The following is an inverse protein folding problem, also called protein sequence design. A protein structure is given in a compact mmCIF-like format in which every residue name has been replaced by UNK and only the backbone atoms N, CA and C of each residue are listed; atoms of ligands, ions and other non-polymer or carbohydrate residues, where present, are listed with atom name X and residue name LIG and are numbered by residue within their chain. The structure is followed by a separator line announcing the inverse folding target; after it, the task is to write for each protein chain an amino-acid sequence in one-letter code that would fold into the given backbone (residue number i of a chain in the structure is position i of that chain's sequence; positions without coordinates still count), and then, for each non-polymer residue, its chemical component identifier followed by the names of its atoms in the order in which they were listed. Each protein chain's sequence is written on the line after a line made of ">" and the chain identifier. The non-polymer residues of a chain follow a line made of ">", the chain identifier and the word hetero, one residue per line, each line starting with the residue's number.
data_IF_886746465843
#
_entry.id   IF_886746465843
#
_cell.length_a   1.000
_cell.length_b   1.000
_cell.length_c   1.000
_cell.angle_alpha   90.00
_cell.angle_beta   90.00
_cell.angle_gamma   90.00
#
_symmetry.space_group_name_H-M   'P 1'
#
loop_
_entity.id
_entity.type
_entity.pdbx_description
1 polymer ?
#
# COMPACT_ATOMS: atom_id res chain seq x y z
N UNK A 1 20.30 -29.11 25.73
CA UNK A 1 20.20 -28.26 24.99
C UNK A 1 21.14 -27.84 24.09
N UNK A 2 21.40 -28.64 22.76
CA UNK A 2 22.00 -28.54 21.97
C UNK A 2 22.49 -27.49 20.96
N UNK A 3 23.67 -26.71 20.96
CA UNK A 3 23.60 -25.44 19.95
C UNK A 3 23.66 -25.71 18.26
N UNK A 4 22.28 -25.68 17.86
CA UNK A 4 22.51 -25.64 16.34
C UNK A 4 23.44 -24.83 15.89
N UNK A 5 24.55 -25.81 15.88
CA UNK A 5 25.98 -25.00 14.54
C UNK A 5 24.71 -24.69 13.64
N UNK A 6 24.61 -23.53 12.85
CA UNK A 6 24.37 -22.78 11.72
C UNK A 6 26.15 -22.45 10.78
N UNK A 7 26.25 -23.58 10.86
CA UNK A 7 27.51 -23.52 9.84
C UNK A 7 27.03 -23.03 8.82
N UNK A 8 27.86 -21.91 8.24
CA UNK A 8 27.98 -21.30 7.10
C UNK A 8 26.92 -21.53 5.50
N UNK A 9 25.68 -21.12 5.86
CA UNK A 9 24.69 -20.96 4.77
C UNK A 9 25.19 -19.94 3.94
N UNK A 10 26.34 -19.98 3.20
CA UNK A 10 26.20 -19.17 2.10
C UNK A 10 24.93 -18.96 1.26
N UNK A 11 24.19 -18.30 1.88
CA UNK A 11 22.40 -18.65 0.95
C UNK A 11 22.72 -17.39 0.01
N UNK A 12 23.86 -17.98 -1.01
CA UNK A 12 23.56 -17.01 -2.20
C UNK A 12 22.19 -18.17 -3.24
N UNK A 13 21.33 -17.25 -3.96
CA UNK A 13 20.09 -17.72 -4.91
C UNK A 13 20.92 -18.79 -6.06
N UNK A 14 21.81 -18.94 -6.17
CA UNK A 14 22.74 -20.10 -6.57
C UNK A 14 22.84 -21.23 -6.04
N UNK A 15 22.70 -21.52 -4.71
CA UNK A 15 22.49 -22.70 -4.51
C UNK A 15 20.88 -23.44 -3.90
N UNK A 16 20.21 -22.28 -4.64
CA UNK A 16 19.09 -22.72 -4.92
C UNK A 16 18.27 -22.84 -6.07
N UNK A 17 19.69 -22.68 -7.10
CA UNK A 17 19.58 -23.17 -8.33
C UNK A 17 18.78 -21.97 -9.21
N UNK A 18 18.90 -20.84 -8.55
CA UNK A 18 18.32 -19.51 -9.34
C UNK A 18 19.62 -18.54 -9.72
N UNK A 19 19.20 -18.60 -11.02
CA UNK A 19 20.36 -17.32 -11.23
C UNK A 19 20.20 -16.08 -11.11
N UNK A 20 20.74 -14.90 -10.31
CA UNK A 20 21.04 -13.94 -10.37
C UNK A 20 20.48 -12.97 -11.46
N UNK A 21 19.23 -12.14 -11.14
CA UNK A 21 19.46 -10.84 -12.89
C UNK A 21 19.61 -9.80 -12.59
N UNK A 22 20.35 -8.85 -13.21
CA UNK A 22 20.41 -7.24 -13.59
C UNK A 22 19.28 -6.79 -13.63
N UNK A 23 18.66 -6.28 -12.79
CA UNK A 23 17.57 -5.53 -13.10
C UNK A 23 17.94 -4.45 -13.49
N UNK A 24 17.34 -4.06 -15.23
CA UNK A 24 17.38 -2.61 -15.50
C UNK A 24 15.81 -1.91 -15.74
N UNK A 25 15.24 -2.15 -14.70
CA UNK A 25 13.57 -1.98 -14.43
C UNK A 25 13.10 -1.04 -13.48
N UNK A 26 14.44 -0.63 -12.61
CA UNK A 26 14.54 0.07 -11.19
C UNK A 26 13.76 -0.68 -10.59
N UNK A 27 12.66 -0.14 -10.16
CA UNK A 27 11.91 -1.07 -8.49
C UNK A 27 10.98 -1.98 -9.09
N UNK A 28 10.85 -2.78 -10.13
CA UNK A 28 9.94 -4.01 -10.43
C UNK A 28 9.90 -4.58 -9.47
N UNK A 29 8.62 -5.05 -8.54
CA UNK A 29 8.43 -5.79 -7.88
C UNK A 29 8.17 -7.16 -7.94
N UNK A 30 8.89 -7.66 -9.24
CA UNK A 30 8.39 -9.01 -9.10
C UNK A 30 10.25 -9.34 -9.39
N UNK A 31 11.18 -8.65 -9.33
CA UNK A 31 12.53 -8.83 -9.44
C UNK A 31 12.69 -8.69 -7.81
N UNK A 32 11.80 -8.07 -6.36
CA UNK A 32 11.99 -7.76 -5.21
C UNK A 32 12.37 -5.96 -5.18
N UNK A 33 11.95 -5.64 -6.40
CA UNK A 33 11.66 -3.82 -5.67
C UNK A 33 13.43 -3.02 -6.17
N UNK A 34 13.81 -2.79 -5.27
CA UNK A 34 15.09 -1.83 -5.45
C UNK A 34 15.69 -2.40 -4.44
N UNK A 35 17.19 -2.33 -4.75
CA UNK A 35 18.35 -3.25 -3.56
C UNK A 35 18.56 -2.30 -2.64
N UNK A 36 18.46 -2.80 -1.31
CA UNK A 36 18.41 -1.99 -0.08
C UNK A 36 20.02 -1.71 -0.02
N UNK A 37 20.16 -0.10 0.55
CA UNK A 37 20.93 0.53 0.82
C UNK A 37 22.34 -0.06 1.94
N UNK A 38 23.34 -0.29 1.98
CA UNK A 38 23.95 -1.12 3.23
C UNK A 38 23.89 -0.36 4.71
N UNK A 39 23.20 0.74 5.30
CA UNK A 39 22.24 1.14 6.21
C UNK A 39 21.24 1.57 6.50
N UNK A 40 20.59 0.40 5.51
CA UNK A 40 19.12 0.24 5.81
C UNK A 40 18.95 -1.54 6.54
N UNK A 41 20.33 -2.37 5.76
CA UNK A 41 20.34 -3.75 5.95
C UNK A 41 21.11 -4.00 7.18
N UNK A 42 22.13 -3.18 8.15
CA UNK A 42 22.52 -2.93 9.10
C UNK A 42 21.52 -2.68 9.82
N UNK A 43 21.06 -1.77 9.74
CA UNK A 43 19.63 -1.31 11.05
C UNK A 43 18.46 -1.99 11.03
N UNK A 44 18.06 -3.14 10.03
CA UNK A 44 17.12 -4.15 10.18
C UNK A 44 17.95 -5.40 10.74
N UNK A 45 18.87 -5.53 10.75
CA UNK A 45 19.77 -6.64 11.39
C UNK A 45 20.15 -6.36 13.36
N UNK A 46 19.99 -4.92 13.28
CA UNK A 46 19.74 -4.41 14.55
C UNK A 46 18.55 -5.04 15.32
N UNK A 47 17.54 -4.01 14.05
CA UNK A 47 16.41 -4.14 14.85
C UNK A 47 15.72 -5.92 15.13
N UNK A 48 16.27 -6.55 14.22
CA UNK A 48 15.93 -8.30 14.29
C UNK A 48 16.34 -9.11 15.91
N UNK A 49 17.49 -7.95 15.80
CA UNK A 49 17.97 -8.37 17.99
C UNK A 49 17.05 -8.32 19.02
N UNK A 50 16.28 -7.53 18.35
CA UNK A 50 15.38 -6.87 19.87
C UNK A 50 13.84 -7.25 20.02
N UNK A 51 13.06 -7.08 21.03
CA UNK A 51 11.54 -7.68 21.08
C UNK A 51 11.24 -6.09 21.17
N UNK A 52 10.34 -5.01 20.70
CA UNK A 52 9.41 -3.79 20.99
C UNK A 52 8.28 -4.60 20.77
N UNK A 53 7.92 -3.06 21.60
CA UNK A 53 6.09 -2.96 21.10
C UNK A 53 6.03 -2.55 19.90
N UNK A 54 4.95 -3.03 19.16
CA UNK A 54 5.00 -3.02 17.55
C UNK A 54 4.16 -2.13 17.11
N UNK A 55 2.80 -1.64 18.33
CA UNK A 55 2.04 -0.20 18.68
C UNK A 55 3.24 0.91 18.71
N UNK A 56 3.89 0.79 19.89
CA UNK A 56 4.90 1.81 20.15
C UNK A 56 5.58 2.69 18.93
N UNK A 57 6.23 1.26 18.17
CA UNK A 57 6.88 1.26 17.04
C UNK A 57 6.14 2.23 15.38
N UNK A 58 5.25 1.51 15.29
CA UNK A 58 4.24 2.47 14.39
C UNK A 58 3.97 3.89 14.70
N UNK A 59 3.67 4.11 15.95
CA UNK A 59 3.65 5.52 16.49
C UNK A 59 4.63 6.52 16.12
N UNK A 60 5.17 5.82 16.64
CA UNK A 60 7.18 6.74 16.61
C UNK A 60 7.77 6.96 15.01
N UNK A 61 7.55 5.86 14.17
CA UNK A 61 7.95 5.52 12.93
C UNK A 61 6.90 6.75 12.26
N UNK A 62 6.06 6.54 12.29
CA UNK A 62 4.58 7.87 11.63
C UNK A 62 4.99 8.74 11.87
N UNK A 63 5.26 9.18 13.19
CA UNK A 63 5.81 10.75 13.48
C UNK A 63 6.96 10.98 13.06
N UNK A 64 8.02 10.09 12.98
CA UNK A 64 9.13 10.73 12.56
C UNK A 64 9.26 10.32 10.75
N UNK A 65 8.63 9.92 10.20
CA UNK A 65 8.24 9.68 8.28
C UNK A 65 7.46 11.19 8.34
N UNK A 66 6.50 11.51 9.12
CA UNK A 66 5.57 12.70 8.80
C UNK A 66 6.33 13.60 9.44
N UNK A 67 7.08 13.99 9.99
CA UNK A 67 8.23 15.44 10.10
C UNK A 67 9.09 15.63 8.60
N UNK A 68 9.48 14.22 8.17
CA UNK A 68 10.16 14.21 7.44
C UNK A 68 9.69 14.41 5.94
N UNK A 69 8.48 14.21 5.90
CA UNK A 69 7.52 14.55 4.81
C UNK A 69 6.49 15.59 4.74
N UNK A 70 6.69 16.54 5.87
CA UNK A 70 6.16 17.39 5.91
C UNK A 70 4.44 17.20 5.91
N UNK A 71 4.00 16.26 7.00
CA UNK A 71 2.62 15.95 6.58
C UNK A 71 2.32 15.55 8.28
N UNK A 72 0.75 15.30 8.42
CA UNK A 72 0.60 15.68 9.59
C UNK A 72 0.87 14.12 10.13
N UNK A 73 0.68 13.10 9.47
CA UNK A 73 0.85 11.69 9.83
C UNK A 73 1.34 11.18 8.88
N UNK A 74 1.94 9.70 9.04
CA UNK A 74 2.58 8.88 8.08
C UNK A 74 2.07 7.40 9.13
N UNK A 75 1.92 5.91 8.61
CA UNK A 75 1.74 4.95 8.65
C UNK A 75 2.58 4.13 7.54
N UNK A 76 2.96 3.04 8.04
CA UNK A 76 3.90 2.21 7.60
C UNK A 76 3.22 0.72 7.42
N UNK A 77 2.44 0.68 6.32
CA UNK A 77 2.33 -0.36 5.68
C UNK A 77 2.66 -1.51 5.19
N UNK A 78 2.39 -3.07 5.25
CA UNK A 78 3.55 -4.12 4.62
C UNK A 78 3.20 -4.09 2.71
N UNK A 79 2.51 -2.29 2.11
CA UNK A 79 3.03 -2.94 0.50
C UNK A 79 1.53 -1.34 0.21
N UNK A 80 1.90 -1.50 -1.08
CA UNK A 80 0.80 -0.34 -1.96
C UNK A 80 -0.40 -1.23 -0.99
N UNK A 81 -0.93 -2.61 -1.67
CA UNK A 81 -2.23 -2.94 -1.48
C UNK A 81 -2.82 -2.76 -0.21
N UNK A 82 -2.15 -3.27 0.62
CA UNK A 82 -2.15 -2.86 1.91
C UNK A 82 -2.47 -1.51 2.62
N UNK A 83 -1.72 -0.76 1.66
CA UNK A 83 -1.72 1.28 2.07
C UNK A 83 -3.25 1.42 1.24
N UNK A 84 -3.43 0.79 0.31
CA UNK A 84 -4.64 1.29 -0.61
C UNK A 84 -6.27 0.43 0.08
N UNK A 85 -6.35 -0.59 0.61
CA UNK A 85 -7.05 -1.02 1.59
C UNK A 85 -7.23 -0.48 2.70
N UNK A 86 -5.80 -0.02 4.05
CA UNK A 86 -6.30 0.65 5.31
C UNK A 86 -6.59 2.12 4.65
N UNK A 87 -6.47 2.62 3.84
CA UNK A 87 -6.79 4.27 3.43
C UNK A 87 -8.22 4.31 2.84
N UNK A 88 -8.21 2.83 2.25
CA UNK A 88 -10.40 2.90 1.80
C UNK A 88 -10.90 2.58 3.43
N UNK A 89 -10.73 1.72 4.45
CA UNK A 89 -11.45 0.93 5.23
C UNK A 89 -11.21 2.68 6.03
N UNK A 90 -10.33 3.44 6.27
CA UNK A 90 -10.11 4.73 7.26
C UNK A 90 -11.67 5.81 6.43
N UNK A 91 -11.63 5.85 5.22
CA UNK A 91 -12.49 6.86 4.57
C UNK A 91 -13.87 6.70 5.26
N UNK A 92 -13.89 5.13 4.77
CA UNK A 92 -15.22 4.71 5.29
C UNK A 92 -15.84 4.39 6.60
N UNK A 93 -14.88 4.30 7.54
CA UNK A 93 -14.83 4.11 8.91
C UNK A 93 -15.31 5.67 9.79
N UNK A 94 -14.53 6.74 9.12
CA UNK A 94 -15.24 7.81 9.29
C UNK A 94 -16.40 8.38 9.59
N UNK A 95 -17.48 7.33 8.73
CA UNK A 95 -19.12 7.44 8.91
C UNK A 95 -19.93 5.93 9.57
N UNK A 96 -18.70 5.59 10.34
CA UNK A 96 -19.37 4.76 11.63
C UNK A 96 -18.45 4.23 12.18
N UNK A 97 -18.43 4.33 13.73
CA UNK A 97 -17.44 3.43 14.90
C UNK A 97 -16.95 2.27 14.93
N UNK A 98 -17.99 1.59 13.89
CA UNK A 98 -18.26 0.29 14.44
C UNK A 98 -17.53 -0.38 13.54
N UNK A 99 -17.01 0.28 12.19
CA UNK A 99 -16.82 -0.48 10.98
C UNK A 99 -15.62 -0.90 10.48
N UNK A 100 -14.98 -1.13 12.03
CA UNK A 100 -13.55 -1.44 12.37
C UNK A 100 -13.67 -2.87 13.03
N UNK A 101 -14.36 -3.30 14.01
CA UNK A 101 -15.04 -4.42 14.51
C UNK A 101 -15.54 -5.43 13.47
N UNK A 102 -16.68 -5.00 12.76
CA UNK A 102 -17.28 -5.80 11.48
C UNK A 102 -17.47 -5.10 10.07
N UNK A 103 -16.70 -5.45 9.13
CA UNK A 103 -16.73 -4.84 7.89
C UNK A 103 -18.14 -5.54 7.43
N UNK A 104 -18.61 -6.10 8.01
CA UNK A 104 -20.30 -6.90 7.70
C UNK A 104 -21.35 -5.47 7.92
N UNK A 105 -21.17 -5.12 8.83
CA UNK A 105 -21.90 -3.76 8.87
C UNK A 105 -21.96 -2.72 8.31
N UNK A 106 -21.13 -2.70 7.16
CA UNK A 106 -21.40 -1.89 5.78
C UNK A 106 -22.48 -1.43 5.09
N UNK A 107 -22.83 -2.03 5.33
CA UNK A 107 -24.80 -2.17 4.70
C UNK A 107 -25.34 -0.74 4.87
N UNK A 108 -25.27 -0.13 3.82
CA UNK A 108 -25.84 1.42 4.30
C UNK A 108 -24.83 2.47 4.37
N UNK A 109 -23.87 1.88 4.43
CA UNK A 109 -22.61 3.39 4.98
C UNK A 109 -22.25 4.28 3.74
N UNK A 110 -21.91 5.09 3.80
CA UNK A 110 -21.16 5.78 2.49
C UNK A 110 -19.99 5.01 1.99
N UNK A 111 -19.63 4.29 0.80
CA UNK A 111 -18.53 3.97 0.70
C UNK A 111 -18.20 3.76 -1.00
N UNK A 112 -18.76 4.59 -1.47
CA UNK A 112 -18.21 4.97 -2.95
C UNK A 112 -16.69 5.76 -3.38
N UNK A 113 -15.54 4.89 -4.18
CA UNK A 113 -14.45 5.54 -3.98
C UNK A 113 -14.13 5.79 -6.03
N UNK A 114 -14.43 6.97 -6.32
CA UNK A 114 -14.37 7.16 -7.81
C UNK A 114 -12.69 7.48 -8.20
N UNK A 115 -12.55 6.55 -9.21
CA UNK A 115 -11.24 6.50 -9.99
C UNK A 115 -11.53 6.45 -10.93
N UNK A 116 -10.30 7.28 -11.80
CA UNK A 116 -10.51 7.47 -13.62
C UNK A 116 -10.34 6.18 -13.99
N UNK A 117 -10.80 6.37 -15.23
CA UNK A 117 -10.42 5.20 -16.32
C UNK A 117 -8.83 4.82 -16.26
N UNK A 118 -8.65 5.75 -17.04
CA UNK A 118 -7.10 5.34 -17.15
C UNK A 118 -5.77 4.97 -16.16
N UNK A 119 -6.45 5.23 -14.64
CA UNK A 119 -6.06 4.73 -13.47
C UNK A 119 -6.63 3.67 -12.89
N UNK A 120 -7.39 2.82 -13.49
CA UNK A 120 -7.70 1.41 -13.09
C UNK A 120 -6.53 0.51 -13.30
N UNK A 121 -6.33 -0.37 -12.28
CA UNK A 121 -5.13 -1.32 -12.33
C UNK A 121 -5.56 -2.12 -11.76
N UNK A 122 -4.22 -3.31 -11.27
CA UNK A 122 -4.82 -4.99 -10.68
C UNK A 122 -5.05 -4.49 -9.13
N UNK A 123 -4.35 -3.09 -8.20
CA UNK A 123 -4.96 -3.33 -7.29
C UNK A 123 -6.14 -2.61 -6.61
N UNK A 124 -6.89 -2.67 -7.80
CA UNK A 124 -8.46 -1.92 -7.85
C UNK A 124 -8.79 -3.01 -6.80
N UNK A 125 -8.86 -4.29 -6.50
CA UNK A 125 -9.27 -5.23 -5.59
C UNK A 125 -9.04 -5.00 -3.62
N UNK A 126 -7.55 -4.31 -4.06
CA UNK A 126 -7.70 -3.69 -2.37
C UNK A 126 -8.65 -2.94 -1.84
N UNK A 127 -9.00 -2.11 -2.80
CA UNK A 127 -10.24 -0.89 -2.65
C UNK A 127 -11.52 -1.41 -2.51
N UNK A 128 -11.77 -2.80 -2.99
CA UNK A 128 -13.08 -3.59 -2.64
C UNK A 128 -13.25 -4.74 -1.83
N UNK A 129 -11.91 -4.79 -1.72
CA UNK A 129 -11.60 -5.81 -0.10
C UNK A 129 -12.25 -4.88 1.10
N UNK A 130 -11.57 -3.65 1.05
CA UNK A 130 -11.80 -2.97 2.01
C UNK A 130 -13.42 -2.74 2.04
N UNK A 131 -14.03 -3.14 1.20
CA UNK A 131 -15.89 -2.90 1.59
C UNK A 131 -15.97 -1.73 0.88
N UNK A 132 -15.48 -0.72 -0.42
CA UNK A 132 -15.99 -0.38 -1.39
C UNK A 132 -16.22 -0.48 -2.39
N UNK A 133 -17.13 0.01 -3.02
CA UNK A 133 -17.38 0.25 -4.27
C UNK A 133 -16.82 1.12 -4.98
N UNK A 134 -16.13 0.74 -6.24
CA UNK A 134 -15.57 1.54 -7.17
C UNK A 134 -16.59 2.19 -8.37
N UNK A 135 -16.31 3.48 -8.40
CA UNK A 135 -16.88 4.23 -9.59
C UNK A 135 -16.38 4.66 -10.27
N UNK A 136 -16.07 4.34 -11.58
CA UNK A 136 -15.53 4.79 -12.96
C UNK A 136 -15.84 5.79 -13.67
N UNK A 137 -15.08 6.60 -13.22
CA UNK A 137 -15.02 8.33 -14.32
C UNK A 137 -14.28 7.99 -15.82
N UNK A 138 -14.66 8.92 -16.45
CA UNK A 138 -14.17 8.99 -17.25
C UNK A 138 -13.91 8.44 -19.20
N UNK A 139 -12.81 8.08 -19.29
CA UNK A 139 -12.94 7.55 -20.53
C UNK A 139 -11.17 6.96 -20.90
N UNK A 140 -11.08 6.13 -21.66
CA UNK A 140 -10.06 6.17 -22.56
C UNK A 140 -8.97 7.74 -23.29
N UNK A 141 -9.87 9.15 -23.55
CA UNK A 141 -9.46 9.41 -23.78
C UNK A 141 -8.64 10.48 -22.81
N UNK A 142 -9.42 10.48 -20.98
CA UNK A 142 -9.52 11.28 -20.38
C UNK A 142 -10.30 11.32 -19.42
N UNK A 143 -10.16 12.08 -18.68
CA UNK A 143 -11.48 12.87 -17.66
C UNK A 143 -11.42 14.07 -17.48
N UNK A 144 -12.21 14.25 -17.71
CA UNK A 144 -13.37 16.31 -17.86
C UNK A 144 -13.79 16.47 -16.29
N UNK A 145 -13.47 17.57 -15.64
CA UNK A 145 -14.36 18.19 -14.29
C UNK A 145 -15.61 17.47 -14.32
N UNK A 146 -16.03 17.59 -15.33
CA UNK A 146 -17.53 17.72 -14.67
C UNK A 146 -17.92 16.12 -15.32
N UNK A 147 -17.30 14.62 -15.13
CA UNK A 147 -17.69 13.68 -14.97
C UNK A 147 -17.45 13.55 -13.30
N UNK A 148 -15.91 14.41 -12.99
CA UNK A 148 -15.97 14.22 -11.45
C UNK A 148 -17.49 14.54 -10.81
N UNK A 149 -18.00 15.77 -10.87
CA UNK A 149 -18.53 16.49 -10.98
C UNK A 149 -20.27 15.50 -10.52
N UNK A 150 -20.54 15.22 -11.63
CA UNK A 150 -21.46 14.30 -12.00
C UNK A 150 -21.30 13.11 -11.00
N UNK A 151 -20.50 12.37 -10.41
CA UNK A 151 -20.08 10.99 -9.80
C UNK A 151 -20.07 11.15 -8.88
N UNK A 152 -19.35 12.59 -8.06
CA UNK A 152 -19.41 12.74 -6.81
C UNK A 152 -20.85 12.75 -5.75
N UNK A 153 -21.41 12.08 -4.87
CA UNK A 153 -22.27 12.04 -4.28
C UNK A 153 -22.48 11.70 -2.64
N UNK A 154 -23.43 11.99 -1.77
CA UNK A 154 -23.68 11.59 -0.41
C UNK A 154 -23.04 10.18 -0.38
N UNK A 155 -22.77 9.03 -1.00
CA UNK A 155 -21.83 7.98 -0.81
C UNK A 155 -20.55 8.07 -1.01
N UNK A 156 -19.67 9.32 -1.76
CA UNK A 156 -18.82 9.50 -2.27
C UNK A 156 -17.73 9.53 -1.04
N UNK A 157 -16.72 8.19 -0.55
CA UNK A 157 -16.06 8.72 0.56
C UNK A 157 -14.16 9.08 -0.13
N UNK A 158 -13.91 8.72 -0.92
CA UNK A 158 -12.69 8.84 -1.32
C UNK A 158 -12.60 9.33 -3.01
N UNK A 159 -11.66 9.98 -3.22
CA UNK A 159 -11.29 10.30 -5.07
C UNK A 159 -9.92 9.54 -5.14
N UNK A 160 -9.66 8.24 -5.59
CA UNK A 160 -8.22 8.01 -5.62
C UNK A 160 -7.54 8.27 -7.04
N UNK A 161 -6.52 8.94 -7.20
CA UNK A 161 -5.50 9.10 -7.93
C UNK A 161 -4.24 8.43 -8.42
N UNK A 162 -4.00 7.85 -9.60
CA UNK A 162 -2.69 6.93 -9.37
C UNK A 162 -1.86 8.30 -10.10
N UNK A 163 -1.07 8.35 -9.83
CA UNK A 163 0.32 9.66 -10.64
C UNK A 163 0.87 8.04 -11.32
N UNK A 164 1.70 8.85 -12.55
CA UNK A 164 2.10 7.98 -13.69
C UNK A 164 1.57 6.50 -14.04
N UNK A 165 0.28 6.54 -14.23
CA UNK A 165 -0.81 5.05 -14.54
C UNK A 165 0.14 5.07 -15.33
N UNK A 166 0.20 3.01 -15.23
CA UNK A 166 0.52 1.90 -15.83
C UNK A 166 0.42 1.54 -17.48
N UNK A 167 -0.79 2.57 -17.55
CA UNK A 167 -1.89 2.72 -19.18
C UNK A 167 -1.42 3.97 -19.67
N UNK A 168 -0.71 4.71 -19.62
CA UNK A 168 0.19 5.89 -20.81
C UNK A 168 0.57 4.73 -21.86
N UNK A 169 -0.44 4.82 -23.17
CA UNK A 169 0.06 4.08 -24.24
C UNK A 169 1.01 5.37 -25.19
N UNK A 170 2.46 5.19 -24.99
CA UNK A 170 3.58 5.60 -25.46
C UNK A 170 3.07 5.86 -27.12
#
# INVERSE_FOLDING_TARGET
>A
MHPLKYKNMTSSYESLGIRPIINALASLTMLGGSLMPEEVRKAMDQAAGSFVDLHQLQLRVGERLAELTHNEAAYVSCGAASGLLLATAACISRHTADAYEDFSKLNGVPNEVIVQKLHRNSYDYAVQEAGAKVVEIGSNKGTQIEDLERAVSTATVAIFWFQGAMNNPS
#
